data_IF_989380410773
#
_entry.id   IF_989380410773
#
_cell.length_a   1.000
_cell.length_b   1.000
_cell.length_c   1.000
_cell.angle_alpha   90.00
_cell.angle_beta   90.00
_cell.angle_gamma   90.00
#
_symmetry.space_group_name_H-M   'P 1'
#
loop_
_entity.id
_entity.type
_entity.pdbx_description
1 polymer ?
#
# COMPACT_ATOMS: atom_id res chain seq x y z
N UNK A 1 6.70 -24.02 -16.43
CA UNK A 1 7.30 -24.44 -15.67
C UNK A 1 8.02 -22.78 -14.47
N UNK A 2 9.31 -22.41 -15.60
CA UNK A 2 9.80 -21.48 -14.81
C UNK A 2 9.19 -20.27 -14.11
N UNK A 3 7.99 -19.91 -15.42
CA UNK A 3 7.42 -18.95 -13.95
C UNK A 3 6.53 -19.05 -13.02
N UNK A 4 5.99 -20.43 -13.02
CA UNK A 4 5.35 -21.14 -12.06
C UNK A 4 6.57 -21.23 -10.69
N UNK A 5 7.37 -21.54 -11.11
CA UNK A 5 8.29 -21.60 -9.79
C UNK A 5 8.89 -20.11 -8.80
N UNK A 6 8.76 -19.14 -9.95
CA UNK A 6 9.16 -18.02 -9.93
C UNK A 6 7.96 -16.96 -9.82
N UNK A 7 6.59 -17.56 -9.16
CA UNK A 7 5.78 -16.73 -8.79
C UNK A 7 5.72 -17.39 -7.51
N UNK A 8 5.96 -18.83 -7.27
CA UNK A 8 6.08 -19.43 -6.09
C UNK A 8 6.94 -18.81 -5.15
N UNK A 9 8.26 -18.31 -5.74
CA UNK A 9 9.08 -17.83 -4.78
C UNK A 9 8.40 -16.27 -4.42
N UNK A 10 7.78 -15.43 -5.31
CA UNK A 10 7.89 -14.14 -5.17
C UNK A 10 6.23 -14.04 -4.22
N UNK A 11 5.38 -15.06 -4.80
CA UNK A 11 4.34 -14.55 -4.18
C UNK A 11 3.99 -16.04 -3.12
N UNK A 12 4.61 -16.13 -2.03
CA UNK A 12 4.48 -17.74 -1.21
C UNK A 12 3.33 -18.01 -1.10
N UNK A 13 1.86 -16.77 -0.72
CA UNK A 13 0.89 -16.96 -0.24
C UNK A 13 0.16 -17.11 -1.44
N UNK A 14 0.56 -17.48 -2.55
CA UNK A 14 -0.39 -17.97 -3.56
C UNK A 14 -0.75 -19.26 -3.79
N UNK A 15 -2.50 -19.18 -2.89
CA UNK A 15 -2.61 -21.09 -3.24
C UNK A 15 -2.95 -21.47 -4.55
N UNK A 16 -2.25 -22.35 -4.96
CA UNK A 16 -2.34 -23.36 -6.62
C UNK A 16 -3.74 -24.47 -5.88
N UNK A 17 -4.45 -24.74 -7.34
CA UNK A 17 -4.37 -24.07 -8.35
C UNK A 17 -5.41 -22.55 -8.21
N UNK A 18 -4.64 -22.08 -9.36
CA UNK A 18 -5.65 -20.57 -10.26
C UNK A 18 -5.81 -20.61 -11.54
N UNK A 19 -6.65 -19.82 -12.17
CA UNK A 19 -7.12 -19.73 -13.31
C UNK A 19 -6.04 -18.56 -13.87
N UNK A 20 -5.43 -18.98 -15.04
CA UNK A 20 -4.95 -17.71 -15.86
C UNK A 20 -5.32 -17.36 -17.13
N UNK A 21 -5.56 -16.46 -17.87
CA UNK A 21 -5.73 -16.01 -19.41
C UNK A 21 -4.49 -15.76 -19.76
N UNK A 22 -4.16 -16.62 -20.90
CA UNK A 22 -3.24 -16.29 -21.87
C UNK A 22 -3.84 -15.49 -23.19
N UNK A 23 -2.72 -14.60 -23.03
CA UNK A 23 -3.56 -13.17 -24.44
C UNK A 23 -2.66 -13.62 -25.84
N UNK A 24 -2.81 -13.49 -26.72
CA UNK A 24 -1.95 -13.60 -27.97
C UNK A 24 -0.98 -14.91 -28.07
N UNK A 25 -1.39 -16.28 -27.60
CA UNK A 25 -0.70 -17.34 -27.60
C UNK A 25 -0.39 -17.86 -29.30
N UNK A 26 1.18 -17.70 -29.10
CA UNK A 26 1.71 -18.40 -30.41
C UNK A 26 2.18 -20.14 -29.88
N UNK A 27 1.88 -20.88 -30.45
CA UNK A 27 2.14 -22.22 -30.40
C UNK A 27 3.68 -22.29 -30.98
N UNK A 28 4.63 -22.59 -30.34
CA UNK A 28 5.88 -23.18 -30.57
C UNK A 28 6.42 -24.42 -30.05
N UNK A 29 6.49 -25.57 -31.30
CA UNK A 29 7.09 -26.72 -30.57
C UNK A 29 6.35 -27.48 -29.72
N UNK A 30 5.04 -27.21 -29.97
CA UNK A 30 4.05 -27.69 -28.82
C UNK A 30 3.86 -26.87 -27.77
N UNK A 31 4.71 -26.29 -27.71
CA UNK A 31 4.00 -25.10 -26.40
C UNK A 31 3.89 -23.65 -26.39
N UNK A 32 2.60 -23.79 -25.52
CA UNK A 32 2.00 -22.34 -25.52
C UNK A 32 2.67 -21.36 -25.17
N UNK A 33 3.25 -20.23 -25.90
CA UNK A 33 3.91 -18.76 -25.60
C UNK A 33 3.02 -17.73 -25.88
N UNK A 34 2.36 -17.08 -24.52
CA UNK A 34 1.66 -16.15 -24.54
C UNK A 34 2.46 -14.83 -24.49
N UNK A 35 1.97 -13.95 -25.15
CA UNK A 35 2.29 -12.03 -24.93
C UNK A 35 2.32 -11.85 -23.63
N UNK A 36 1.05 -11.84 -22.73
CA UNK A 36 1.01 -11.90 -21.61
C UNK A 36 0.10 -13.02 -21.32
N UNK A 37 0.52 -13.10 -19.78
CA UNK A 37 0.05 -13.97 -19.28
C UNK A 37 -0.99 -12.77 -17.65
N UNK A 38 -2.21 -13.34 -18.02
CA UNK A 38 -3.38 -12.65 -16.95
C UNK A 38 -3.11 -13.72 -15.61
N UNK A 39 -2.74 -13.36 -14.23
CA UNK A 39 -2.95 -14.20 -13.26
C UNK A 39 -4.81 -13.38 -12.54
N UNK A 40 -5.74 -14.44 -12.51
CA UNK A 40 -6.61 -14.56 -11.67
C UNK A 40 -7.45 -13.67 -13.09
N UNK A 41 -7.91 -14.02 -13.75
CA UNK A 41 -8.83 -13.18 -14.91
C UNK A 41 -10.37 -12.92 -14.23
N UNK A 42 -10.39 -13.36 -12.88
CA UNK A 42 -12.16 -12.95 -12.72
C UNK A 42 -11.71 -11.36 -12.09
N UNK A 43 -12.97 -10.92 -12.41
CA UNK A 43 -12.69 -9.41 -11.76
C UNK A 43 -13.10 -9.47 -10.13
N UNK A 44 -12.23 -9.41 -9.36
CA UNK A 44 -12.01 -9.25 -8.12
C UNK A 44 -12.45 -7.46 -7.68
N UNK A 45 -13.11 -7.67 -6.20
CA UNK A 45 -13.82 -6.30 -5.81
C UNK A 45 -12.20 -5.78 -5.16
N UNK A 46 -11.82 -4.58 -5.34
CA UNK A 46 -10.71 -4.09 -4.25
C UNK A 46 -11.27 -3.49 -3.06
N UNK A 47 -10.89 -4.45 -1.92
CA UNK A 47 -11.40 -3.81 -0.47
C UNK A 47 -11.49 -2.94 -0.01
N UNK A 48 -10.43 -1.77 -0.89
CA UNK A 48 -10.67 -0.21 -0.29
C UNK A 48 -12.16 0.32 -1.00
N UNK A 49 -12.04 0.17 -2.15
CA UNK A 49 -13.31 0.20 -2.65
C UNK A 49 -14.86 0.22 -1.97
N UNK A 50 -14.62 -1.35 -1.38
CA UNK A 50 -15.81 -1.56 -0.70
C UNK A 50 -16.39 -1.22 0.32
N UNK A 51 -14.68 -0.67 0.96
CA UNK A 51 -15.32 0.31 2.51
C UNK A 51 -15.41 1.64 2.29
N UNK A 52 -14.88 2.26 0.99
CA UNK A 52 -15.31 3.52 0.60
C UNK A 52 -16.74 3.55 0.52
N UNK A 53 -17.36 2.49 -0.28
CA UNK A 53 -19.01 2.57 -0.68
C UNK A 53 -19.56 2.52 0.81
N UNK A 54 -19.07 1.85 1.94
CA UNK A 54 -19.92 2.02 3.22
C UNK A 54 -19.47 2.92 4.21
N UNK A 55 -18.44 3.76 3.92
CA UNK A 55 -18.13 4.99 4.33
C UNK A 55 -18.87 5.43 5.87
N UNK A 56 -18.28 6.37 6.27
CA UNK A 56 -19.24 7.13 7.65
C UNK A 56 -20.36 8.20 7.03
N UNK A 57 -19.89 8.56 5.69
CA UNK A 57 -20.82 9.71 5.08
C UNK A 57 -21.73 9.74 4.22
N UNK A 58 -22.68 8.12 4.63
CA UNK A 58 -23.57 7.08 4.07
C UNK A 58 -23.53 7.31 2.67
N UNK A 59 -22.08 7.33 1.91
CA UNK A 59 -21.87 7.23 0.56
C UNK A 59 -22.35 6.09 0.02
N UNK A 60 -23.31 5.99 -0.85
CA UNK A 60 -23.94 4.64 -1.30
C UNK A 60 -23.09 3.79 -2.63
N UNK A 61 -23.27 3.07 -3.29
CA UNK A 61 -22.68 1.94 -4.51
C UNK A 61 -22.59 2.96 -5.82
N UNK A 62 -23.78 3.99 -5.82
CA UNK A 62 -23.85 4.23 -7.25
C UNK A 62 -23.38 5.52 -7.18
N UNK A 63 -23.30 6.81 -5.67
CA UNK A 63 -22.41 7.59 -5.98
C UNK A 63 -20.62 7.47 -6.24
N UNK A 64 -20.24 6.09 -5.17
CA UNK A 64 -18.94 6.09 -5.45
C UNK A 64 -18.46 5.74 -6.45
N UNK A 65 -19.09 4.76 -7.33
CA UNK A 65 -19.44 4.66 -8.81
C UNK A 65 -18.89 5.91 -9.82
N UNK A 66 -20.10 6.99 -9.41
CA UNK A 66 -19.68 8.11 -10.18
C UNK A 66 -18.10 8.39 -9.85
N UNK A 67 -18.10 8.57 -8.72
CA UNK A 67 -16.73 9.57 -8.01
C UNK A 67 -15.21 8.77 -9.26
N UNK A 68 -15.58 7.78 -9.14
CA UNK A 68 -14.21 6.86 -10.50
C UNK A 68 -14.35 7.57 -11.52
N UNK A 69 -15.65 8.17 -12.04
CA UNK A 69 -15.22 9.24 -12.98
C UNK A 69 -14.60 10.78 -13.25
N UNK A 70 -14.81 11.13 -11.63
CA UNK A 70 -13.86 12.60 -11.59
C UNK A 70 -12.76 12.41 -11.35
N UNK A 71 -12.16 13.63 -12.20
CA UNK A 71 -11.09 14.03 -11.76
C UNK A 71 -10.26 13.72 -10.29
N UNK A 72 -9.15 12.99 -9.97
CA UNK A 72 -8.86 12.88 -8.67
C UNK A 72 -8.12 14.62 -8.22
N UNK A 73 -8.53 15.37 -7.53
CA UNK A 73 -7.32 16.21 -7.27
C UNK A 73 -6.13 15.99 -6.25
N UNK A 74 -5.09 16.36 -6.64
CA UNK A 74 -3.99 16.34 -5.90
C UNK A 74 -4.09 17.65 -4.48
N UNK A 75 -4.24 17.21 -3.07
CA UNK A 75 -3.94 17.71 -2.31
C UNK A 75 -2.89 17.56 -1.59
N UNK A 76 -2.87 18.38 -0.53
CA UNK A 76 -1.72 18.54 0.48
C UNK A 76 -1.47 17.76 1.24
N UNK A 77 -2.96 16.53 1.49
CA UNK A 77 -3.18 15.51 2.35
C UNK A 77 -2.86 14.01 1.70
N UNK A 78 -2.70 14.26 0.82
CA UNK A 78 -2.60 13.15 -0.06
C UNK A 78 -1.16 12.77 -0.85
N UNK A 79 -0.13 14.30 -0.46
CA UNK A 79 1.07 14.42 -1.04
C UNK A 79 2.09 13.71 0.34
N UNK A 80 1.36 14.16 1.63
CA UNK A 80 1.56 14.14 2.70
C UNK A 80 1.97 12.35 3.32
N UNK A 81 0.16 11.89 3.13
CA UNK A 81 0.30 10.15 3.20
C UNK A 81 1.31 9.63 1.92
N UNK A 82 1.20 10.02 0.83
CA UNK A 82 2.06 9.67 0.06
C UNK A 82 3.85 9.07 0.73
N UNK A 83 3.89 10.33 1.01
CA UNK A 83 5.18 11.00 2.17
C UNK A 83 5.52 9.90 3.04
N UNK A 84 4.30 9.38 3.87
CA UNK A 84 4.02 8.75 5.10
C UNK A 84 4.60 7.74 4.91
N UNK A 85 4.06 7.05 3.78
CA UNK A 85 4.30 5.55 3.13
C UNK A 85 5.58 5.40 2.73
N UNK A 86 5.99 6.24 1.95
CA UNK A 86 7.63 6.10 1.61
C UNK A 86 8.35 6.14 2.96
N UNK A 87 8.48 6.83 3.97
CA UNK A 87 8.96 6.91 5.05
C UNK A 87 8.75 5.49 5.87
N UNK A 88 7.71 5.00 5.97
CA UNK A 88 7.57 4.04 6.89
C UNK A 88 8.42 2.52 6.14
N UNK A 89 8.06 2.45 4.37
CA UNK A 89 9.02 2.20 3.96
C UNK A 89 10.26 2.17 3.87
N UNK A 90 10.91 2.73 3.88
CA UNK A 90 12.54 3.43 4.21
C UNK A 90 12.77 2.97 5.33
N UNK A 91 11.98 3.27 6.50
CA UNK A 91 12.48 2.79 7.83
C UNK A 91 12.35 1.82 8.45
N UNK A 92 11.32 1.02 7.84
CA UNK A 92 11.55 -0.98 7.91
C UNK A 92 12.76 -1.62 7.37
N UNK A 93 13.05 -0.80 6.26
CA UNK A 93 14.10 -1.07 5.35
C UNK A 93 15.29 -1.29 5.91
N UNK A 94 15.18 0.03 6.72
CA UNK A 94 16.81 1.42 7.17
C UNK A 94 16.42 1.93 8.57
N UNK A 95 16.03 1.35 9.75
CA UNK A 95 15.70 2.07 10.71
C UNK A 95 16.58 3.44 10.92
N UNK A 96 18.03 3.52 10.68
CA UNK A 96 18.73 4.32 11.56
C UNK A 96 19.01 5.52 10.13
N UNK A 97 17.80 5.29 9.13
CA UNK A 97 17.57 6.41 7.99
C UNK A 97 17.32 7.57 8.54
N UNK A 98 18.04 9.06 8.54
CA UNK A 98 17.68 10.23 8.88
C UNK A 98 16.63 11.05 7.72
N UNK A 99 15.58 12.15 8.34
CA UNK A 99 14.99 12.72 7.36
C UNK A 99 15.87 13.34 5.95
N UNK A 100 17.09 14.02 6.58
CA UNK A 100 17.89 14.79 5.92
C UNK A 100 18.69 13.68 4.64
N UNK A 101 18.61 12.37 4.62
CA UNK A 101 18.54 11.02 3.77
C UNK A 101 17.75 11.37 2.66
N UNK A 102 16.34 11.00 3.31
CA UNK A 102 15.65 10.99 2.09
C UNK A 102 14.92 11.68 1.88
N UNK A 103 14.92 13.15 2.04
CA UNK A 103 14.32 14.58 1.86
C UNK A 103 14.44 14.53 0.45
N UNK A 104 15.85 14.26 -0.41
CA UNK A 104 15.88 14.30 -1.72
C UNK A 104 14.76 13.82 -2.47
N UNK A 105 14.58 12.71 -2.18
CA UNK A 105 13.35 11.75 -2.72
C UNK A 105 11.83 12.09 -2.57
N UNK A 106 11.59 12.78 -1.48
CA UNK A 106 10.43 13.05 -1.11
C UNK A 106 10.05 14.22 -2.36
N UNK A 107 10.75 15.32 -2.72
CA UNK A 107 10.75 15.83 -4.01
C UNK A 107 10.34 14.69 -5.92
N UNK A 108 10.57 13.62 -5.48
CA UNK A 108 10.14 12.36 -6.78
C UNK A 108 9.37 11.97 -6.64
N UNK A 109 8.22 12.19 -5.23
CA UNK A 109 7.09 11.64 -5.13
C UNK A 109 5.74 12.15 -5.92
N UNK A 110 5.75 13.21 -5.84
CA UNK A 110 4.92 14.01 -6.72
C UNK A 110 5.40 15.92 -7.27
N UNK A 111 6.70 15.57 -8.31
CA UNK A 111 7.17 16.74 -8.72
C UNK A 111 6.67 17.60 -9.78
N UNK A 112 5.41 17.44 -10.20
CA UNK A 112 4.37 18.63 -10.94
C UNK A 112 3.48 18.94 -9.96
N UNK A 113 3.51 18.62 -8.48
CA UNK A 113 2.92 18.84 -7.69
C UNK A 113 3.01 20.04 -6.93
N UNK A 114 4.89 19.52 -6.39
CA UNK A 114 5.63 20.51 -5.74
C UNK A 114 6.22 21.97 -6.87
N UNK A 115 6.35 21.69 -8.24
CA UNK A 115 6.75 22.41 -8.82
C UNK A 115 5.47 23.91 -9.01
N UNK A 116 4.60 23.12 -8.78
CA UNK A 116 3.42 24.00 -8.91
C UNK A 116 3.07 25.25 -7.57
N UNK A 117 4.34 24.98 -6.58
CA UNK A 117 3.95 25.74 -5.10
C UNK A 117 5.10 26.53 -4.71
N UNK A 118 4.77 27.35 -3.84
CA UNK A 118 5.97 28.63 -3.63
C UNK A 118 6.75 27.66 -3.29
N UNK A 119 7.91 28.26 -3.06
CA UNK A 119 9.04 27.72 -1.52
C UNK A 119 8.71 27.95 -0.77
N UNK A 120 7.76 28.63 -0.33
CA UNK A 120 7.35 28.83 1.79
C UNK A 120 6.17 27.34 1.71
N UNK A 121 5.19 27.23 0.85
CA UNK A 121 4.27 26.19 1.02
C UNK A 121 5.22 24.74 0.75
N UNK A 122 5.97 24.43 -0.60
CA UNK A 122 7.28 23.79 -0.06
C UNK A 122 7.58 23.26 1.24
N UNK A 123 8.72 24.72 1.55
CA UNK A 123 8.89 24.59 2.94
C UNK A 123 7.97 24.10 4.52
N UNK A 124 6.80 24.63 4.61
CA UNK A 124 5.77 23.83 5.03
C UNK A 124 5.52 22.39 4.90
N UNK A 125 5.13 22.29 4.02
CA UNK A 125 4.97 20.70 3.46
C UNK A 125 6.19 20.06 3.80
N UNK A 126 7.38 20.22 3.67
CA UNK A 126 8.43 19.23 4.11
C UNK A 126 8.49 19.64 5.65
N UNK A 127 8.58 20.37 6.63
CA UNK A 127 8.36 20.76 8.09
C UNK A 127 6.80 19.56 8.31
N UNK A 128 5.88 19.56 7.65
CA UNK A 128 4.71 18.56 8.68
C UNK A 128 5.33 17.21 7.75
N UNK A 129 5.93 16.68 6.90
CA UNK A 129 6.47 15.64 6.43
C UNK A 129 7.47 15.28 7.63
N UNK A 130 8.15 16.01 8.10
CA UNK A 130 9.19 15.98 8.57
C UNK A 130 8.31 14.95 10.36
N UNK A 131 7.33 15.75 10.48
CA UNK A 131 6.68 15.58 11.86
C UNK A 131 6.13 13.82 11.76
N UNK A 132 5.72 13.82 10.65
CA UNK A 132 5.52 12.26 9.93
C UNK A 132 6.32 11.09 10.03
N UNK A 133 7.61 11.86 9.38
CA UNK A 133 8.79 10.67 9.66
C UNK A 133 9.49 11.02 11.56
N UNK A 134 9.15 11.48 12.58
CA UNK A 134 9.37 11.48 13.62
C UNK A 134 8.48 10.21 14.50
N UNK A 135 7.56 10.69 14.13
CA UNK A 135 6.25 9.65 14.28
C UNK A 135 6.49 8.37 14.11
N UNK A 136 6.94 8.15 12.97
CA UNK A 136 7.12 6.29 12.22
C UNK A 136 8.71 5.73 12.55
N UNK A 137 9.35 7.12 12.53
CA UNK A 137 10.96 6.75 13.41
C UNK A 137 10.60 5.92 14.41
N UNK A 138 9.60 6.31 15.98
CA UNK A 138 9.60 6.45 17.23
C UNK A 138 8.50 4.71 16.61
N UNK A 139 7.64 4.70 16.27
CA UNK A 139 6.78 3.80 15.96
C UNK A 139 7.41 2.04 15.56
N UNK A 140 8.67 2.44 14.66
CA UNK A 140 9.14 1.25 14.33
C UNK A 140 10.15 0.90 15.37
N UNK A 141 10.59 2.25 15.92
CA UNK A 141 11.44 1.70 17.22
C UNK A 141 10.40 1.27 18.58
N UNK A 142 9.60 1.38 18.08
CA UNK A 142 8.46 0.69 19.29
C UNK A 142 8.34 -0.82 19.07
N UNK A 143 8.32 -1.04 17.84
CA UNK A 143 7.63 -2.56 17.37
C UNK A 143 8.98 -3.25 17.44
N UNK A 144 10.22 -2.89 16.94
CA UNK A 144 11.45 -3.51 17.44
C UNK A 144 11.58 -3.85 19.13
N UNK A 145 11.64 -2.68 19.71
CA UNK A 145 11.94 -3.00 20.98
C UNK A 145 11.08 -3.51 22.09
N UNK A 146 10.02 -3.12 22.00
CA UNK A 146 8.46 -3.44 22.65
C UNK A 146 7.69 -4.43 22.46
N UNK A 147 7.75 -4.74 21.58
CA UNK A 147 6.24 -5.37 20.57
C UNK A 147 7.35 -6.69 20.32
N UNK A 148 8.30 -6.97 19.84
CA UNK A 148 9.20 -7.82 19.61
C UNK A 148 9.37 -8.19 18.50
N UNK A 149 8.88 -7.33 17.43
CA UNK A 149 8.27 -7.65 15.91
C UNK A 149 9.62 -7.45 15.06
N UNK A 150 9.86 -8.98 14.10
CA UNK A 150 11.02 -9.12 13.75
C UNK A 150 10.82 -8.60 11.81
N UNK A 151 11.34 -6.76 12.08
CA UNK A 151 10.71 -6.10 11.07
C UNK A 151 11.55 -6.48 9.76
N UNK A 152 12.72 -7.19 9.76
CA UNK A 152 13.85 -8.25 9.26
C UNK A 152 12.55 -8.91 8.19
N UNK A 153 11.65 -9.88 8.64
CA UNK A 153 10.65 -11.03 8.20
C UNK A 153 9.59 -10.26 7.83
N UNK A 154 9.34 -8.33 7.38
CA UNK A 154 8.32 -7.92 7.19
C UNK A 154 8.32 -8.20 5.37
N UNK A 155 7.17 -8.17 4.69
CA UNK A 155 6.12 -7.88 3.52
C UNK A 155 6.27 -6.32 3.82
N UNK A 156 6.53 -5.50 2.61
CA UNK A 156 6.32 -4.04 2.23
C UNK A 156 5.26 -3.95 1.48
N UNK A 157 4.22 -3.39 1.08
CA UNK A 157 3.24 -2.90 -0.10
C UNK A 157 2.49 -4.59 0.01
N UNK A 158 2.46 -5.68 0.42
CA UNK A 158 2.24 -7.18 -0.41
C UNK A 158 0.58 -7.38 -0.99
N UNK A 159 0.35 -7.34 -2.05
CA UNK A 159 -0.54 -7.31 -2.95
C UNK A 159 -1.49 -8.73 -2.20
N UNK A 160 -2.93 -8.45 -2.23
CA UNK A 160 -3.76 -10.43 -1.91
C UNK A 160 -4.30 -10.08 -2.72
N UNK A 161 -5.32 -11.17 -3.15
CA UNK A 161 -6.15 -11.54 -3.63
C UNK A 161 -6.74 -12.88 -3.40
N UNK A 162 -8.23 -12.79 -3.63
CA UNK A 162 -9.14 -14.12 -2.81
C UNK A 162 -9.68 -14.32 -3.47
N UNK A 163 -9.85 -15.30 -4.87
CA UNK A 163 -11.12 -15.84 -5.92
C UNK A 163 -12.02 -16.23 -5.27
N UNK A 164 -11.83 -17.19 -4.06
CA UNK A 164 -12.98 -17.80 -3.27
C UNK A 164 -14.27 -16.41 -2.52
N UNK A 165 -13.01 -14.99 -2.12
CA UNK A 165 -14.20 -14.14 -1.78
C UNK A 165 -14.18 -13.12 -2.76
N UNK A 166 -13.89 -13.42 -4.12
CA UNK A 166 -14.05 -12.18 -4.65
C UNK A 166 -13.70 -11.00 -4.61
N UNK A 167 -11.95 -10.85 -3.50
CA UNK A 167 -11.58 -9.72 -3.31
C UNK A 167 -10.11 -9.73 -3.58
N UNK A 168 -9.84 -8.51 -3.54
CA UNK A 168 -8.24 -8.16 -3.87
C UNK A 168 -7.86 -6.96 -3.21
N UNK A 169 -6.38 -6.73 -2.67
CA UNK A 169 -6.66 -5.57 -1.54
C UNK A 169 -4.38 -5.60 -1.74
N UNK A 170 -4.24 -4.41 -1.06
CA UNK A 170 -2.72 -3.94 -0.49
C UNK A 170 -2.82 -3.79 0.88
N UNK A 171 -1.87 -4.51 1.64
CA UNK A 171 -1.63 -3.85 2.66
C UNK A 171 -0.83 -3.15 2.68
N UNK A 172 -0.24 -2.09 4.00
CA UNK A 172 1.53 -1.88 3.96
C UNK A 172 1.93 -2.28 4.54
N UNK A 173 2.22 -3.22 5.77
CA UNK A 173 2.93 -3.85 6.05
C UNK A 173 2.37 -5.29 6.50
N UNK A 174 2.98 -6.60 6.08
CA UNK A 174 2.49 -7.74 7.29
C UNK A 174 4.33 -8.04 7.44
N UNK A 175 3.90 -8.54 8.15
CA UNK A 175 4.70 -9.40 9.48
C UNK A 175 4.53 -10.84 9.65
N UNK A 176 5.22 -12.05 9.07
CA UNK A 176 5.03 -13.50 9.54
C UNK A 176 6.62 -13.76 9.70
N UNK A 177 7.15 -13.81 11.11
CA UNK A 177 7.90 -14.17 11.69
C UNK A 177 8.14 -15.60 12.88
N UNK A 178 7.11 -16.30 12.24
CA UNK A 178 6.82 -17.62 12.93
C UNK A 178 6.00 -17.56 14.14
N UNK A 179 6.61 -16.52 14.97
CA UNK A 179 5.92 -16.32 16.33
C UNK A 179 4.80 -15.19 16.28
N UNK A 180 5.07 -14.19 15.34
CA UNK A 180 4.08 -13.52 15.67
C UNK A 180 3.26 -13.13 14.19
N UNK A 181 1.40 -12.66 13.56
CA UNK A 181 1.79 -12.31 12.66
C UNK A 181 0.85 -10.88 12.95
N UNK A 182 1.56 -10.12 12.04
CA UNK A 182 0.87 -8.43 12.36
C UNK A 182 0.68 -7.98 11.06
N UNK A 183 -0.85 -7.09 10.85
CA UNK A 183 -1.05 -6.28 10.02
C UNK A 183 -0.69 -4.71 10.04
N UNK A 184 -0.04 -4.14 9.63
CA UNK A 184 0.22 -2.67 10.00
C UNK A 184 -0.31 -1.73 9.16
N UNK A 185 -1.64 -0.86 9.39
CA UNK A 185 -2.07 -0.23 8.45
C UNK A 185 -1.76 1.38 8.56
N UNK A 186 -1.19 2.21 7.82
CA UNK A 186 -0.72 3.26 8.20
C UNK A 186 -1.93 4.44 7.75
N UNK A 187 -2.41 5.19 8.81
CA UNK A 187 -3.30 6.16 8.50
C UNK A 187 -3.01 7.55 8.81
N UNK A 188 -2.35 8.49 8.11
CA UNK A 188 -1.76 9.84 7.99
C UNK A 188 -2.34 10.72 8.14
N UNK A 189 -4.57 10.57 8.60
CA UNK A 189 -5.09 11.50 8.58
C UNK A 189 -5.40 12.15 10.20
N UNK A 190 -6.02 12.73 10.87
CA UNK A 190 -6.36 13.06 12.08
C UNK A 190 -7.14 11.97 12.55
N UNK A 191 -7.24 11.74 13.70
CA UNK A 191 -7.58 10.58 13.97
C UNK A 191 -9.27 11.16 14.92
N UNK A 192 -10.25 10.72 14.62
CA UNK A 192 -11.24 11.22 14.84
C UNK A 192 -11.97 10.38 15.93
N UNK A 193 -11.59 11.28 17.20
CA UNK A 193 -11.92 10.55 19.02
C UNK A 193 -13.44 10.95 18.60
N UNK A 194 -14.23 9.68 18.84
CA UNK A 194 -15.74 9.45 18.91
C UNK A 194 -16.25 9.81 20.79
N UNK A 195 -16.71 10.43 21.17
CA UNK A 195 -16.94 10.21 22.88
C UNK A 195 -17.56 9.00 23.48
N UNK A 196 -17.71 8.25 22.50
CA UNK A 196 -18.42 6.71 22.71
C UNK A 196 -17.52 5.71 22.50
N UNK A 197 -16.24 5.40 22.33
CA UNK A 197 -15.43 4.47 22.08
C UNK A 197 -14.78 4.34 20.94
N UNK A 198 -13.58 4.12 21.01
CA UNK A 198 -12.02 4.08 20.01
C UNK A 198 -12.62 2.94 19.16
N UNK A 199 -13.45 3.26 17.84
CA UNK A 199 -13.65 2.59 16.86
C UNK A 199 -12.05 2.43 16.19
N UNK A 200 -11.50 1.32 16.34
CA UNK A 200 -10.44 0.54 15.40
C UNK A 200 -10.92 0.13 14.26
N UNK A 201 -10.79 0.18 13.14
CA UNK A 201 -10.82 -0.50 11.90
C UNK A 201 -9.67 -0.75 11.60
#
# INVERSE_FOLDING_TARGET
>A
EALLEHLKQEMPYFNLPFDVGLINVKVIKGDYVPEMVILIPDFLLDVTAVAECYSYDGSNAKLHFLKKFTPKSTSESLFIGLCANYFLDELVVNPEVTFNDILPNIFKISPLYLAARSNDEVKQMAQKAGIHFINLQQFVFRAREFDKLKLSKTLIEPSYCSPKYGFQGRLDLFIDDDENRAIIELKSGKTLLFQKGILNY
#
